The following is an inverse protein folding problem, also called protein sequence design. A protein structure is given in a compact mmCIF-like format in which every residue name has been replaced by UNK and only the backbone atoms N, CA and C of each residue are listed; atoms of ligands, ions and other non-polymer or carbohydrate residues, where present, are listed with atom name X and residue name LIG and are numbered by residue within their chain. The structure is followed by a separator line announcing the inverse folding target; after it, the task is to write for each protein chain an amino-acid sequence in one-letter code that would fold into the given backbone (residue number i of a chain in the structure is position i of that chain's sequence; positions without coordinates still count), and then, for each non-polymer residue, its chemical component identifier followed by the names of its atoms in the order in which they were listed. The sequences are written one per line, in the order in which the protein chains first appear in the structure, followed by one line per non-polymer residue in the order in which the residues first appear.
data_IF_483758028070
#
_entry.id   IF_483758028070
#
_cell.length_a   1.000
_cell.length_b   1.000
_cell.length_c   1.000
_cell.angle_alpha   90.00
_cell.angle_beta   90.00
_cell.angle_gamma   90.00
#
_symmetry.space_group_name_H-M   'P 1'
#
loop_
_entity.id
_entity.type
_entity.pdbx_description
1 polymer ?
#
# COMPACT_ATOMS: atom_id res chain seq x y z
N UNK A 1 -4.05 -4.74 -1.05
CA UNK A 1 -2.52 -4.42 -0.82
C UNK A 1 -2.24 -5.28 0.22
N UNK A 2 -1.00 -6.05 0.78
CA UNK A 2 -0.88 -7.07 1.33
C UNK A 2 -1.34 -6.39 3.00
N UNK A 3 -0.90 -5.18 3.81
CA UNK A 3 -1.53 -5.01 4.56
C UNK A 3 -2.64 -5.00 4.80
N UNK A 4 -3.75 -4.78 3.98
CA UNK A 4 -5.13 -4.96 4.17
C UNK A 4 -5.79 -6.92 4.30
N UNK A 5 -4.79 -7.44 3.75
CA UNK A 5 -5.00 -9.04 3.56
C UNK A 5 -4.47 -9.17 4.91
N UNK A 6 -3.46 -8.85 5.40
CA UNK A 6 -2.51 -9.26 6.88
C UNK A 6 -3.81 -8.79 7.95
N UNK A 7 -4.05 -7.21 8.01
CA UNK A 7 -5.19 -7.22 8.69
C UNK A 7 -6.57 -7.99 8.70
N UNK A 8 -7.01 -8.10 7.69
CA UNK A 8 -8.07 -8.98 7.33
C UNK A 8 -7.71 -10.43 8.31
N UNK A 9 -6.79 -11.25 8.01
CA UNK A 9 -6.77 -12.77 8.09
C UNK A 9 -5.99 -12.99 9.35
N UNK A 10 -5.55 -12.29 10.00
CA UNK A 10 -4.34 -12.22 11.18
C UNK A 10 -4.69 -11.17 12.03
N UNK A 11 -5.68 -10.09 12.07
CA UNK A 11 -6.31 -9.00 12.54
C UNK A 11 -5.06 -8.14 12.81
N UNK A 12 -5.56 -6.79 13.51
CA UNK A 12 -4.66 -5.97 13.58
C UNK A 12 -4.72 -5.54 15.22
N UNK A 13 -3.50 -5.47 15.85
CA UNK A 13 -3.60 -4.48 17.16
C UNK A 13 -4.34 -3.39 17.39
N UNK A 14 -5.31 -3.29 18.84
CA UNK A 14 -5.51 -2.02 18.78
C UNK A 14 -4.70 -0.80 18.65
N UNK A 15 -4.66 0.38 18.08
CA UNK A 15 -4.06 1.32 18.37
C UNK A 15 -4.67 2.69 18.58
N UNK A 16 -4.46 3.64 18.90
CA UNK A 16 -5.32 4.75 19.39
C UNK A 16 -5.25 5.27 17.72
N UNK A 17 -7.16 5.92 17.41
CA UNK A 17 -7.24 6.53 16.68
C UNK A 17 -6.18 7.44 16.14
N UNK A 18 -6.47 7.89 15.21
CA UNK A 18 -5.29 9.26 14.40
C UNK A 18 -6.00 10.14 15.25
N UNK A 19 -4.86 11.22 15.60
CA UNK A 19 -5.41 12.61 15.50
C UNK A 19 -4.96 13.72 14.66
N UNK A 20 -5.35 14.10 14.13
CA UNK A 20 -5.03 14.77 12.72
C UNK A 20 -4.53 16.31 13.36
N UNK A 21 -4.56 17.07 14.76
CA UNK A 21 -4.22 17.92 14.69
C UNK A 21 -2.44 17.50 15.42
N UNK A 22 -2.47 16.86 15.79
CA UNK A 22 -1.24 16.16 16.20
C UNK A 22 -0.45 15.64 14.75
N UNK A 23 -1.13 15.20 14.18
CA UNK A 23 -0.61 14.97 12.84
C UNK A 23 0.14 16.22 11.89
N UNK A 24 -0.37 17.28 12.32
CA UNK A 24 -0.27 18.57 11.52
C UNK A 24 0.56 19.33 12.17
N UNK A 25 0.70 19.15 13.59
CA UNK A 25 1.63 19.28 14.51
C UNK A 25 3.15 18.75 14.09
N UNK A 26 3.02 17.54 14.26
CA UNK A 26 4.23 17.02 13.55
C UNK A 26 4.69 17.18 12.36
N UNK A 27 4.18 17.20 11.31
CA UNK A 27 4.18 17.38 10.56
C UNK A 27 4.84 19.09 9.78
N UNK A 28 4.53 19.80 10.54
CA UNK A 28 4.94 21.14 10.72
C UNK A 28 6.58 21.21 11.55
N UNK A 29 6.88 20.64 12.44
CA UNK A 29 7.73 20.33 12.88
C UNK A 29 8.94 19.58 11.94
N UNK A 30 8.39 18.50 11.15
CA UNK A 30 9.04 17.95 9.97
C UNK A 30 9.71 18.75 8.92
N UNK A 31 8.62 19.99 8.75
CA UNK A 31 9.20 21.20 8.12
C UNK A 31 10.10 21.97 8.34
N UNK A 32 10.05 22.54 9.40
CA UNK A 32 10.53 23.35 10.29
C UNK A 32 12.17 22.62 10.57
N UNK A 33 12.06 21.97 11.36
CA UNK A 33 13.83 21.19 11.86
C UNK A 33 14.41 19.99 10.89
N UNK A 34 13.38 19.52 10.34
CA UNK A 34 13.64 18.74 9.07
C UNK A 34 13.01 16.96 10.12
N UNK A 35 13.00 15.89 9.17
CA UNK A 35 12.63 14.53 9.62
C UNK A 35 13.40 14.03 10.63
N UNK A 36 15.06 14.48 10.99
CA UNK A 36 15.79 14.01 11.87
C UNK A 36 15.12 14.07 13.01
N UNK A 37 14.67 15.65 13.12
CA UNK A 37 14.43 16.36 14.67
C UNK A 37 13.28 15.59 15.34
N UNK A 38 12.07 15.53 14.23
CA UNK A 38 10.93 14.29 14.57
C UNK A 38 11.59 13.09 15.18
N UNK A 39 12.45 12.35 14.76
CA UNK A 39 12.88 11.14 14.66
C UNK A 39 13.67 11.09 16.39
N UNK A 40 14.84 11.90 16.68
CA UNK A 40 15.07 12.07 17.91
C UNK A 40 14.17 12.57 19.02
N UNK A 41 13.11 12.84 18.79
CA UNK A 41 11.45 13.20 19.30
C UNK A 41 11.16 12.05 19.79
N UNK A 42 11.02 10.81 18.88
CA UNK A 42 10.64 9.61 19.21
C UNK A 42 11.60 8.88 20.11
N UNK A 43 12.99 9.19 19.29
CA UNK A 43 13.97 8.63 19.82
C UNK A 43 14.42 9.04 21.65
N UNK A 44 13.94 9.93 21.80
CA UNK A 44 13.73 10.60 23.45
C UNK A 44 12.28 9.85 24.42
N UNK A 45 11.65 9.71 23.62
CA UNK A 45 10.56 9.28 24.14
C UNK A 45 10.14 7.76 24.35
N UNK A 46 10.80 6.69 23.36
CA UNK A 46 10.59 5.39 22.79
C UNK A 46 11.95 5.33 22.35
N UNK A 47 13.17 5.22 22.67
CA UNK A 47 14.23 4.41 21.92
C UNK A 47 14.02 3.25 21.33
N UNK A 48 13.56 2.26 21.91
CA UNK A 48 13.24 1.00 21.01
C UNK A 48 12.62 1.16 20.33
N UNK A 49 11.73 1.90 19.99
CA UNK A 49 10.51 1.91 18.39
C UNK A 49 11.13 2.94 17.49
N UNK A 50 11.82 3.73 18.33
CA UNK A 50 12.88 4.58 17.43
C UNK A 50 13.93 3.42 16.82
N UNK A 51 14.84 3.03 17.41
CA UNK A 51 16.05 2.20 16.69
C UNK A 51 15.44 0.87 15.62
N UNK A 52 13.97 0.85 15.51
CA UNK A 52 13.10 0.19 14.40
C UNK A 52 12.72 1.01 13.17
N UNK A 53 12.70 2.30 13.54
CA UNK A 53 12.57 2.89 12.13
C UNK A 53 13.35 3.82 11.41
N UNK A 54 13.56 3.77 10.25
CA UNK A 54 14.53 4.89 9.27
C UNK A 54 14.25 6.60 10.11
N UNK A 55 15.00 7.38 10.08
CA UNK A 55 14.63 8.99 10.45
C UNK A 55 13.94 9.44 9.50
N UNK A 56 14.12 9.08 7.95
CA UNK A 56 13.13 9.78 7.18
C UNK A 56 11.88 8.88 6.38
N UNK A 57 11.38 8.02 7.28
CA UNK A 57 9.88 7.39 7.05
C UNK A 57 9.11 8.40 8.56
N UNK A 58 8.78 9.30 7.68
CA UNK A 58 8.02 10.21 8.60
C UNK A 58 6.44 9.62 9.20
N UNK A 59 6.53 9.29 8.20
CA UNK A 59 4.67 8.69 8.62
C UNK A 59 4.71 7.38 9.38
N UNK A 60 5.88 6.45 9.85
CA UNK A 60 5.97 5.88 10.85
C UNK A 60 6.10 6.57 12.20
N UNK A 61 7.25 7.70 12.18
CA UNK A 61 7.69 8.06 12.93
C UNK A 61 6.30 8.69 13.59
N UNK A 62 5.65 9.44 12.86
CA UNK A 62 4.57 10.38 13.45
C UNK A 62 3.62 9.59 14.16
N UNK A 63 3.32 7.97 13.41
CA UNK A 63 2.77 7.37 13.95
C UNK A 63 2.61 6.24 15.48
N UNK A 64 4.31 6.45 15.21
CA UNK A 64 5.10 6.16 16.65
C UNK A 64 4.87 6.83 17.64
N UNK A 65 4.71 8.10 17.27
CA UNK A 65 4.36 9.34 18.35
C UNK A 65 3.12 9.55 18.85
N UNK A 66 2.34 9.22 17.91
CA UNK A 66 0.94 9.04 18.17
C UNK A 66 0.77 8.70 19.19
N UNK A 67 1.18 7.02 18.90
CA UNK A 67 1.14 5.74 19.96
C UNK A 67 1.31 6.03 21.13
N UNK A 68 2.64 6.51 21.44
CA UNK A 68 3.34 6.48 22.58
C UNK A 68 2.46 7.61 23.58
N UNK A 69 2.31 8.93 22.87
CA UNK A 69 1.42 10.02 23.53
C UNK A 69 0.40 9.44 23.86
N UNK A 70 -0.53 8.33 23.45
CA UNK A 70 -1.73 8.05 23.89
C UNK A 70 -1.69 7.11 24.89
N UNK A 71 -1.03 6.30 25.14
CA UNK A 71 -0.61 4.90 25.85
C UNK A 71 0.56 4.98 26.47
N UNK A 72 0.78 5.92 27.17
CA UNK A 72 2.28 6.12 28.02
C UNK A 72 3.47 5.60 27.74
N UNK A 73 3.97 4.96 27.06
CA UNK A 73 4.60 4.40 26.34
C UNK A 73 4.81 2.69 26.55
N UNK A 74 3.82 2.71 26.68
CA UNK A 74 3.74 0.91 26.54
C UNK A 74 3.84 0.35 25.10
N UNK A 75 4.92 -0.39 24.87
CA UNK A 75 5.59 -0.96 23.77
C UNK A 75 4.77 -1.63 23.07
N UNK A 76 3.90 -0.94 22.28
CA UNK A 76 2.98 -1.53 21.08
C UNK A 76 4.10 -2.13 20.35
N UNK A 77 4.53 -3.22 20.16
CA UNK A 77 5.51 -3.78 19.73
C UNK A 77 4.91 -3.98 18.09
N UNK A 78 5.01 -2.95 16.80
CA UNK A 78 4.77 -2.95 16.23
C UNK A 78 5.28 -4.10 15.08
N UNK A 79 4.21 -5.19 15.61
CA UNK A 79 4.58 -6.34 14.84
C UNK A 79 4.16 -7.99 15.68
N UNK A 80 3.13 -7.41 16.71
CA UNK A 80 2.12 -8.58 16.91
C UNK A 80 0.57 -8.49 16.01
N UNK A 81 1.34 -9.06 15.12
CA UNK A 81 -0.52 -9.73 14.95
C UNK A 81 -0.98 -10.55 15.51
N UNK A 82 -2.29 -10.50 15.43
CA UNK A 82 -3.09 -11.22 17.14
C UNK A 82 -2.95 -12.69 17.04
N UNK A 83 -2.83 -13.26 15.61
CA UNK A 83 -2.39 -14.79 15.78
C UNK A 83 -1.87 -14.99 14.40
N UNK A 84 -1.33 -15.82 13.87
CA UNK A 84 -0.60 -16.53 13.03
C UNK A 84 -1.86 -17.23 12.57
N UNK A 85 -2.36 -18.03 13.17
CA UNK A 85 -3.68 -18.77 12.33
C UNK A 85 -4.61 -17.59 11.92
N UNK A 86 -5.45 -16.67 12.64
CA UNK A 86 -6.25 -16.27 12.12
C UNK A 86 -7.51 -16.88 12.50
N UNK A 87 -8.82 -16.56 12.21
CA UNK A 87 -10.34 -17.26 12.09
C UNK A 87 -10.84 -17.71 10.87
N UNK A 88 -10.09 -17.35 9.66
CA UNK A 88 -10.24 -18.37 8.39
C UNK A 88 -9.16 -18.88 8.03
N UNK A 89 -9.98 -20.39 7.93
CA UNK A 89 -8.82 -20.99 6.54
C UNK A 89 -8.29 -20.53 5.21
N UNK A 90 -7.09 -20.01 5.12
CA UNK A 90 -6.75 -19.02 3.67
C UNK A 90 -5.70 -20.06 2.84
N UNK A 91 -6.00 -19.87 1.79
CA UNK A 91 -5.41 -20.38 0.34
C UNK A 91 -4.91 -18.99 -0.31
N UNK A 92 -3.10 -18.93 0.17
CA UNK A 92 -2.66 -17.50 -0.63
C UNK A 92 -2.31 -18.57 -1.82
N UNK A 93 -3.20 -17.92 -3.08
CA UNK A 93 -2.75 -17.75 -4.42
C UNK A 93 -1.78 -16.87 -4.92
N UNK A 94 -0.88 -16.61 -5.08
CA UNK A 94 -0.09 -15.06 -6.24
C UNK A 94 -0.11 -15.32 -7.56
N UNK A 95 -0.62 -14.91 -8.24
CA UNK A 95 -0.25 -14.31 -9.75
C UNK A 95 0.84 -13.89 -10.09
N UNK A 96 1.74 -14.46 -11.09
CA UNK A 96 2.86 -13.74 -11.36
C UNK A 96 3.03 -13.50 -12.76
N UNK A 97 3.82 -13.08 -13.57
CA UNK A 97 3.97 -12.37 -14.95
C UNK A 97 6.16 -12.22 -14.78
N UNK A 98 5.96 -12.72 -16.33
CA UNK A 98 7.39 -12.44 -16.46
C UNK A 98 8.02 -10.90 -16.40
N UNK A 99 9.08 -10.91 -15.57
CA UNK A 99 9.44 -9.01 -15.76
C UNK A 99 9.21 -8.27 -16.92
N UNK A 100 9.81 -8.63 -18.05
CA UNK A 100 8.75 -8.16 -19.46
C UNK A 100 7.69 -7.41 -19.43
N UNK A 101 7.15 -8.55 -20.27
CA UNK A 101 5.46 -9.05 -19.55
C UNK A 101 5.08 -8.28 -18.79
N UNK A 102 5.43 -7.72 -17.34
CA UNK A 102 4.42 -7.33 -16.57
C UNK A 102 4.69 -5.24 -17.09
N UNK A 103 5.92 -5.17 -16.97
CA UNK A 103 6.19 -3.67 -17.97
C UNK A 103 5.66 -3.70 -18.95
N UNK A 104 5.26 -4.23 -20.08
CA UNK A 104 4.53 -4.18 -20.97
C UNK A 104 3.16 -3.33 -20.78
N UNK A 105 2.46 -4.53 -20.46
CA UNK A 105 1.10 -4.34 -19.46
C UNK A 105 0.88 -3.29 -18.49
N UNK A 106 1.64 -2.82 -17.89
CA UNK A 106 1.59 -2.10 -17.43
C UNK A 106 1.68 -0.09 -17.89
N UNK A 107 2.63 -0.43 -18.67
CA UNK A 107 3.09 0.46 -19.75
C UNK A 107 1.51 0.63 -20.63
N UNK A 108 0.92 -0.52 -21.70
CA UNK A 108 -0.24 0.18 -21.84
C UNK A 108 -1.16 0.41 -21.07
N UNK A 109 -1.74 -0.18 -19.97
CA UNK A 109 -2.55 0.12 -18.86
C UNK A 109 -2.72 1.84 -18.82
N UNK A 110 -1.44 2.16 -18.27
CA UNK A 110 -1.25 3.53 -18.48
C UNK A 110 -2.01 4.58 -19.55
N UNK A 111 -1.61 4.35 -20.97
CA UNK A 111 -1.52 4.36 -22.09
C UNK A 111 -3.15 5.01 -21.99
N UNK A 112 -3.91 3.29 -21.72
CA UNK A 112 -5.14 2.76 -21.82
C UNK A 112 -6.18 4.21 -20.70
N UNK A 113 -5.73 4.43 -19.89
CA UNK A 113 -6.26 5.33 -18.85
C UNK A 113 -6.38 6.63 -19.03
N UNK A 114 -5.30 6.81 -20.06
CA UNK A 114 -5.13 8.36 -20.46
C UNK A 114 -6.20 8.64 -21.64
N UNK A 115 -6.18 7.13 -22.75
CA UNK A 115 -6.82 7.49 -23.87
C UNK A 115 -8.30 7.78 -23.01
N UNK A 116 -8.83 6.87 -22.16
CA UNK A 116 -10.08 6.37 -21.68
C UNK A 116 -10.52 8.26 -20.72
N UNK A 117 -9.87 9.20 -20.68
CA UNK A 117 -9.83 10.53 -20.27
C UNK A 117 -9.91 10.57 -18.52
N UNK A 118 -8.71 10.25 -18.12
CA UNK A 118 -8.03 9.96 -17.09
C UNK A 118 -7.69 11.91 -16.16
N UNK A 119 -7.28 12.58 -17.39
CA UNK A 119 -7.02 14.31 -17.03
C UNK A 119 -8.91 14.29 -17.04
N UNK A 120 -9.65 14.16 -17.83
CA UNK A 120 -11.02 14.64 -17.78
C UNK A 120 -11.43 14.58 -16.47
N UNK A 121 -11.43 13.26 -15.91
CA UNK A 121 -11.81 12.92 -14.74
C UNK A 121 -10.93 13.61 -13.38
N UNK A 122 -9.59 13.75 -13.67
CA UNK A 122 -8.84 14.54 -12.48
C UNK A 122 -9.53 15.80 -12.50
N UNK A 123 -9.71 16.78 -14.13
CA UNK A 123 -10.33 18.17 -13.40
C UNK A 123 -11.59 18.26 -13.22
N UNK A 124 -12.53 17.06 -13.95
CA UNK A 124 -13.82 17.03 -12.83
C UNK A 124 -13.82 17.60 -11.89
N UNK A 125 -12.97 16.06 -10.97
CA UNK A 125 -12.72 16.23 -8.92
C UNK A 125 -12.33 17.76 -8.63
N UNK A 126 -11.69 18.27 -9.60
CA UNK A 126 -10.42 19.65 -8.70
C UNK A 126 -11.83 20.53 -8.83
N UNK A 127 -12.50 20.62 -10.47
CA UNK A 127 -13.61 21.89 -10.62
C UNK A 127 -14.77 21.65 -9.54
N UNK A 128 -15.08 20.45 -9.11
CA UNK A 128 -16.19 19.71 -8.05
C UNK A 128 -15.58 20.18 -6.56
N UNK A 129 -14.49 20.97 -6.07
CA UNK A 129 -13.62 21.82 -5.25
C UNK A 129 -12.44 20.20 -4.00
N UNK A 130 -12.97 19.25 -4.78
CA UNK A 130 -12.37 18.16 -4.10
C UNK A 130 -10.77 18.63 -3.83
N UNK A 131 -10.05 18.76 -2.58
CA UNK A 131 -8.78 19.43 -2.23
C UNK A 131 -7.77 18.21 -2.99
N UNK A 132 -6.70 18.50 -3.55
CA UNK A 132 -5.58 17.87 -4.22
C UNK A 132 -4.70 16.96 -3.12
N UNK A 133 -4.71 17.54 -2.02
CA UNK A 133 -3.98 16.55 -0.78
C UNK A 133 -5.15 15.55 -0.26
N UNK A 134 -6.75 15.32 -0.67
CA UNK A 134 -6.74 14.16 -0.74
C UNK A 134 -6.33 12.57 -0.68
N UNK A 135 -6.46 11.53 0.21
CA UNK A 135 -5.72 10.51 0.40
C UNK A 135 -6.03 9.61 -1.39
N UNK A 136 -7.38 9.62 -1.88
CA UNK A 136 -7.51 9.31 -2.80
C UNK A 136 -6.99 9.60 -4.34
N UNK A 137 -7.02 11.33 -4.14
CA UNK A 137 -6.00 12.18 -5.28
C UNK A 137 -4.75 12.11 -5.22
N UNK A 138 -4.05 11.82 -4.14
CA UNK A 138 -2.66 11.18 -3.69
C UNK A 138 -2.09 10.24 -4.61
N UNK A 139 -3.32 9.04 -5.20
CA UNK A 139 -2.58 7.69 -5.82
C UNK A 139 -2.06 7.77 -6.92
N UNK A 140 -1.52 7.18 -7.46
CA UNK A 140 -0.71 6.83 -8.70
C UNK A 140 -1.76 6.76 -10.05
N UNK A 141 -1.34 7.87 -10.85
CA UNK A 141 -2.29 7.83 -11.83
C UNK A 141 -2.87 9.44 -11.49
N UNK A 142 -3.58 9.53 -10.33
CA UNK A 142 -4.35 11.02 -10.04
C UNK A 142 -3.47 11.69 -9.65
N UNK A 143 -2.28 11.45 -9.03
CA UNK A 143 -1.05 12.94 -8.18
C UNK A 143 -0.85 13.46 -9.37
N UNK A 144 -0.27 12.60 -10.42
CA UNK A 144 0.56 12.83 -11.69
C UNK A 144 -0.21 14.07 -12.37
N UNK A 145 -1.71 13.40 -12.31
CA UNK A 145 -2.33 14.15 -13.54
C UNK A 145 -2.79 15.74 -12.98
N UNK A 146 -3.15 15.58 -11.57
CA UNK A 146 -3.06 17.06 -10.55
C UNK A 146 -2.02 17.78 -10.47
N UNK A 147 -1.09 17.24 -10.73
CA UNK A 147 0.23 18.28 -11.18
C UNK A 147 0.14 18.57 -12.70
N UNK A 148 -0.37 18.03 -13.45
CA UNK A 148 -0.56 18.48 -15.05
C UNK A 148 -1.62 19.99 -15.07
N UNK A 149 -3.17 19.33 -14.67
CA UNK A 149 -3.80 20.48 -13.96
C UNK A 149 -3.71 21.77 -13.45
N UNK A 150 -2.18 21.31 -12.41
CA UNK A 150 -1.40 22.69 -11.77
C UNK A 150 -0.43 23.27 -12.65
N UNK A 151 -0.03 22.88 -13.89
CA UNK A 151 1.00 23.54 -14.74
C UNK A 151 2.33 23.25 -14.78
N UNK A 152 2.33 22.20 -13.55
CA UNK A 152 3.84 21.69 -13.43
C UNK A 152 4.52 20.69 -13.62
N UNK A 153 3.54 20.24 -14.40
CA UNK A 153 4.20 18.66 -15.42
C UNK A 153 3.30 18.74 -16.96
N UNK A 154 4.12 18.53 -18.03
CA UNK A 154 2.98 17.69 -19.14
C UNK A 154 2.51 16.62 -19.14
N UNK A 155 1.41 16.05 -20.00
CA UNK A 155 0.44 15.18 -20.05
C UNK A 155 1.52 13.87 -20.41
N UNK A 156 3.08 13.98 -21.09
CA UNK A 156 3.81 12.94 -21.45
C UNK A 156 4.60 12.69 -19.93
N UNK A 157 5.26 14.15 -19.32
CA UNK A 157 5.64 13.87 -17.79
C UNK A 157 5.13 12.55 -17.00
N UNK A 158 3.58 13.25 -16.58
CA UNK A 158 2.87 12.60 -15.66
C UNK A 158 2.59 11.10 -16.43
N UNK A 159 2.38 11.05 -17.23
CA UNK A 159 2.27 9.32 -18.26
C UNK A 159 3.49 8.62 -17.41
N UNK A 160 4.59 9.11 -17.87
CA UNK A 160 5.78 8.76 -17.79
C UNK A 160 6.43 8.37 -16.32
N UNK A 161 5.70 9.23 -15.18
CA UNK A 161 5.65 8.93 -13.96
C UNK A 161 5.06 7.89 -13.22
N UNK A 162 3.58 7.77 -14.29
CA UNK A 162 2.94 7.38 -13.46
C UNK A 162 2.96 5.39 -13.94
N UNK A 163 3.90 5.61 -14.84
CA UNK A 163 4.20 4.43 -15.40
C UNK A 163 5.70 3.75 -14.55
N UNK A 164 6.17 4.33 -14.19
CA UNK A 164 7.64 4.46 -13.56
C UNK A 164 6.85 4.10 -11.64
N UNK A 165 6.05 4.60 -11.24
CA UNK A 165 5.77 4.77 -9.86
C UNK A 165 4.66 3.21 -9.62
N UNK A 166 4.06 3.10 -10.68
CA UNK A 166 3.17 1.39 -11.51
C UNK A 166 4.09 0.40 -11.24
N UNK A 167 5.27 0.43 -11.83
CA UNK A 167 5.80 -0.45 -11.56
C UNK A 167 6.69 -0.89 -10.30
N UNK A 168 7.68 0.59 -9.56
CA UNK A 168 7.65 0.45 -8.25
C UNK A 168 6.92 0.20 -7.62
N UNK A 169 5.72 0.23 -7.61
CA UNK A 169 4.68 -0.30 -6.45
C UNK A 169 4.27 -1.88 -6.68
N UNK A 170 4.04 -2.01 -8.03
CA UNK A 170 4.12 -3.86 -7.98
C UNK A 170 6.01 -4.42 -7.56
N UNK A 171 6.73 -3.85 -7.66
CA UNK A 171 8.02 -4.52 -7.20
C UNK A 171 7.66 -4.36 -5.96
N UNK A 172 7.39 -3.41 -5.08
CA UNK A 172 6.95 -3.45 -3.56
C UNK A 172 6.19 -4.07 -3.37
N UNK A 173 4.67 -4.69 -3.95
CA UNK A 173 4.00 -5.55 -3.38
C UNK A 173 4.42 -6.55 -3.90
N UNK A 174 5.28 -7.02 -4.27
CA UNK A 174 5.55 -8.53 -5.10
C UNK A 174 6.69 -8.76 -3.95
N UNK A 175 7.64 -7.76 -3.48
CA UNK A 175 8.54 -7.62 -2.61
C UNK A 175 7.80 -7.99 -1.26
N UNK A 176 6.61 -7.63 -0.96
CA UNK A 176 5.40 -7.52 0.36
C UNK A 176 5.19 -9.41 0.32
N UNK A 177 4.53 -9.51 -0.64
CA UNK A 177 4.35 -11.02 -0.73
C UNK A 177 5.15 -12.39 -0.78
N UNK A 178 6.18 -12.24 -1.50
CA UNK A 178 7.17 -13.33 -1.44
C UNK A 178 8.09 -13.00 -0.37
N UNK A 179 7.41 -12.00 1.08
CA UNK A 179 7.93 -12.68 2.68
C UNK A 179 6.66 -12.94 3.38
N UNK A 180 5.78 -13.35 2.78
CA UNK A 180 4.46 -13.63 2.95
C UNK A 180 4.27 -15.73 3.17
N UNK A 181 4.86 -16.06 4.08
CA UNK A 181 4.28 -17.74 3.69
C UNK A 181 3.02 -18.46 3.56
N UNK A 182 3.40 -19.25 2.87
CA UNK A 182 2.22 -20.34 2.08
C UNK A 182 1.64 -19.68 0.80
N UNK A 183 2.36 -18.66 0.18
CA UNK A 183 1.46 -18.21 -0.77
C UNK A 183 2.04 -19.61 -2.06
N UNK A 184 1.26 -19.97 -2.96
CA UNK A 184 1.07 -20.47 -3.98
C UNK A 184 1.65 -19.80 -5.11
N UNK A 185 2.53 -19.57 -5.60
CA UNK A 185 2.92 -18.88 -7.02
C UNK A 185 2.65 -19.60 -8.61
N UNK A 186 1.33 -18.76 -8.64
CA UNK A 186 0.97 -19.22 -10.20
C UNK A 186 1.79 -18.04 -11.41
N UNK A 187 2.42 -18.61 -12.43
CA UNK A 187 2.89 -17.94 -13.45
C UNK A 187 1.37 -17.70 -14.57
N UNK A 188 1.10 -16.93 -15.05
CA UNK A 188 0.63 -16.74 -15.73
C UNK A 188 0.23 -17.61 -17.43
N UNK A 189 1.33 -16.67 -17.76
CA UNK A 189 2.14 -17.28 -18.92
C UNK A 189 2.45 -18.85 -18.86
N UNK A 190 2.79 -19.27 -18.23
CA UNK A 190 3.60 -20.60 -17.77
C UNK A 190 2.27 -21.52 -17.70
N UNK A 191 0.94 -20.94 -17.07
CA UNK A 191 -0.03 -22.01 -16.81
C UNK A 191 -0.81 -21.67 -18.08
N UNK A 192 -0.62 -21.16 -19.68
CA UNK A 192 -1.28 -21.10 -20.23
C UNK A 192 -2.53 -20.10 -20.36
N UNK A 193 -2.35 -19.10 -19.45
CA UNK A 193 -2.81 -18.20 -19.33
C UNK A 193 -4.22 -17.79 -18.87
N UNK A 194 -4.98 -16.63 -18.51
CA UNK A 194 -6.13 -16.42 -17.23
C UNK A 194 -7.31 -17.50 -17.51
N UNK A 195 -6.92 -18.33 -18.20
CA UNK A 195 -8.31 -19.49 -18.12
C UNK A 195 -7.88 -20.70 -17.34
N UNK A 196 -6.62 -20.92 -18.05
CA UNK A 196 -6.18 -22.45 -17.27
C UNK A 196 -5.49 -22.19 -15.87
N UNK A 197 -5.39 -20.81 -15.44
CA UNK A 197 -5.14 -20.21 -14.13
C UNK A 197 -6.22 -20.25 -13.24
N UNK A 198 -7.32 -20.05 -13.82
CA UNK A 198 -8.64 -19.87 -12.80
C UNK A 198 -9.60 -21.39 -13.24
N UNK A 199 -8.79 -22.37 -14.05
CA UNK A 199 -9.30 -23.57 -13.95
C UNK A 199 -8.14 -24.31 -12.34
N UNK A 200 -7.29 -24.41 -12.93
CA UNK A 200 -5.61 -24.74 -11.44
C UNK A 200 -6.28 -24.25 -10.33
N UNK A 201 -6.56 -22.97 -10.25
CA UNK A 201 -7.35 -22.70 -8.57
C UNK A 201 -8.44 -23.20 -8.53
N UNK A 202 -9.82 -23.57 -9.32
CA UNK A 202 -10.93 -24.19 -8.88
C UNK A 202 -10.92 -25.09 -8.60
N UNK A 203 -10.04 -26.06 -8.97
CA UNK A 203 -9.39 -27.70 -8.50
C UNK A 203 -8.44 -27.78 -7.52
N UNK A 204 -8.31 -26.41 -6.75
CA UNK A 204 -7.11 -26.68 -5.31
C UNK A 204 -8.20 -26.15 -4.42
N UNK A 205 -9.31 -25.32 -4.71
CA UNK A 205 -10.11 -24.96 -3.76
C UNK A 205 -11.61 -26.10 -3.64
N UNK A 206 -11.40 -26.69 -4.68
CA UNK A 206 -12.56 -28.02 -4.79
C UNK A 206 -12.41 -28.68 -3.57
N UNK A 207 -11.67 -29.18 -3.02
CA UNK A 207 -11.26 -30.16 -1.63
C UNK A 207 -11.85 -29.35 -0.78
N UNK A 208 -11.43 -28.32 -0.54
CA UNK A 208 -11.54 -27.66 1.11
C UNK A 208 -12.71 -27.07 0.95
N UNK A 209 -13.94 -26.63 -0.22
CA UNK A 209 -15.02 -26.29 -0.41
C UNK A 209 -15.95 -27.59 -0.15
N UNK A 210 -15.44 -28.16 -0.32
CA UNK A 210 -16.48 -29.90 0.25
C UNK A 210 -16.06 -30.45 1.49
N UNK A 211 -14.97 -30.22 2.32
CA UNK A 211 -14.99 -30.93 3.74
C UNK A 211 -15.40 -28.99 4.74
N UNK A 212 -15.58 -27.86 4.25
CA UNK A 212 -16.57 -26.94 4.79
C UNK A 212 -17.37 -26.89 5.08
N UNK A 213 -18.27 -27.53 4.10
CA UNK A 213 -19.78 -27.89 4.25
C UNK A 213 -20.72 -28.82 5.00
N UNK A 214 -19.91 -29.60 5.98
CA UNK A 214 -19.83 -30.73 6.96
C UNK A 214 -19.99 -30.46 8.08
N UNK A 215 -19.84 -28.89 8.91
CA UNK A 215 -19.74 -28.47 10.08
C UNK A 215 -20.91 -27.47 10.69
#
# INVERSE_FOLDING_TARGET
TGLYIRALVRGLDPAPPADPAFRRELAGVARQEGRPALWQRLNRAAPEIAARLHPNDEVRVIRALEIVRTDGGAPHAAGRWRDPSGPYDVTYIGLTLDRAGLAERVRRRAREFVAAGLREEVRRLLTQGYSPALPSLQSIGYREFVEVEAGRLTEDEALRRMQRDTLRYAKRQWTWFAREPGIEWIGVEAAGGPAAVAATIARKLTPSLTEGVSA
#
